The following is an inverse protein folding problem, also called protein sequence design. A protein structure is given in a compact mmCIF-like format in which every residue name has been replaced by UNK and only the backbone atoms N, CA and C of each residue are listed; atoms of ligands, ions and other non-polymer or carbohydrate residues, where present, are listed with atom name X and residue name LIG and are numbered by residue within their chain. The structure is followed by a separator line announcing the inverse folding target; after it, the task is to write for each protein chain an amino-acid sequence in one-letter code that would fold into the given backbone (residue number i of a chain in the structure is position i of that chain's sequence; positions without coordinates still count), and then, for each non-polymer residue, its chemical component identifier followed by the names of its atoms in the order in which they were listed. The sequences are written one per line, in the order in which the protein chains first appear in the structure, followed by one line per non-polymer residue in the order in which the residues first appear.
data_IF_529804649021
#
_entry.id   IF_529804649021
#
_cell.length_a   1.000
_cell.length_b   1.000
_cell.length_c   1.000
_cell.angle_alpha   90.00
_cell.angle_beta   90.00
_cell.angle_gamma   90.00
#
_symmetry.space_group_name_H-M   'P 1'
#
loop_
_entity.id
_entity.type
_entity.pdbx_description
1 polymer ?
#
# COMPACT_ATOMS: atom_id res chain seq x y z
N UNK A 1 26.70 3.57 -11.18
CA UNK A 1 25.54 4.43 -11.93
C UNK A 1 25.17 5.22 -10.85
N UNK A 2 26.29 6.45 -10.30
CA UNK A 2 25.84 7.57 -9.22
C UNK A 2 26.11 8.69 -9.67
N UNK A 3 26.36 8.88 -11.04
CA UNK A 3 26.33 10.29 -11.66
C UNK A 3 25.24 11.22 -12.06
N UNK A 4 24.38 10.45 -11.85
CA UNK A 4 22.70 10.84 -12.46
C UNK A 4 21.74 11.29 -11.97
N UNK A 5 21.77 11.14 -10.32
CA UNK A 5 21.06 12.07 -9.33
C UNK A 5 20.92 13.25 -9.32
N UNK A 6 22.73 13.44 -9.32
CA UNK A 6 22.83 15.37 -8.88
C UNK A 6 22.06 16.45 -9.92
N UNK A 7 21.74 16.00 -11.15
CA UNK A 7 21.41 16.61 -12.11
C UNK A 7 20.02 16.22 -12.49
N UNK A 8 19.14 15.97 -11.91
CA UNK A 8 17.41 15.34 -12.02
C UNK A 8 17.26 17.01 -11.15
N UNK A 9 15.70 17.15 -12.33
CA UNK A 9 14.80 17.62 -11.74
C UNK A 9 14.24 17.61 -10.30
N UNK A 10 13.48 18.54 -9.46
CA UNK A 10 12.59 18.62 -8.20
C UNK A 10 12.17 17.24 -8.20
N UNK A 11 11.01 16.80 -9.25
CA UNK A 11 9.80 16.74 -9.12
C UNK A 11 10.83 14.70 -8.97
N UNK A 12 11.60 14.40 -9.98
CA UNK A 12 12.62 12.88 -10.45
C UNK A 12 13.34 12.71 -9.53
N UNK A 13 13.85 13.91 -8.60
CA UNK A 13 14.58 13.56 -7.55
C UNK A 13 13.95 13.36 -6.00
N UNK A 14 12.42 13.69 -5.73
CA UNK A 14 11.49 13.18 -4.57
C UNK A 14 10.98 11.81 -5.11
N UNK A 15 10.91 11.27 -6.62
CA UNK A 15 10.94 10.35 -6.53
C UNK A 15 11.50 9.26 -6.28
N UNK A 16 13.25 9.80 -7.16
CA UNK A 16 14.22 8.66 -6.41
C UNK A 16 14.87 8.47 -5.01
N UNK A 17 14.12 9.81 -4.04
CA UNK A 17 14.54 9.64 -2.66
C UNK A 17 13.28 8.59 -1.68
N UNK A 18 12.06 8.83 -2.19
CA UNK A 18 10.87 7.45 -2.04
C UNK A 18 11.31 6.30 -2.33
N UNK A 19 11.83 5.90 -3.98
CA UNK A 19 12.50 4.42 -3.57
C UNK A 19 13.77 4.19 -2.87
N UNK A 20 14.91 5.11 -2.39
CA UNK A 20 15.63 4.72 -1.69
C UNK A 20 15.25 4.48 -0.74
N UNK A 21 13.98 5.18 0.22
CA UNK A 21 13.81 4.66 1.42
C UNK A 21 13.12 3.55 1.51
N UNK A 22 12.51 3.06 0.97
CA UNK A 22 11.23 2.02 0.22
C UNK A 22 12.43 0.72 0.25
N UNK A 23 13.43 1.41 -0.57
CA UNK A 23 14.21 0.07 -0.86
C UNK A 23 14.87 -0.11 0.51
N UNK A 24 15.85 0.80 1.30
CA UNK A 24 15.99 0.66 2.93
C UNK A 24 15.55 0.37 3.76
N UNK A 25 13.99 0.41 3.59
CA UNK A 25 12.91 -0.25 4.55
C UNK A 25 12.95 -1.96 4.52
N UNK A 26 13.34 -2.14 3.04
CA UNK A 26 12.95 -3.74 2.98
C UNK A 26 14.13 -4.50 3.27
N UNK A 27 15.29 -4.22 3.65
CA UNK A 27 17.11 -4.21 4.24
C UNK A 27 17.11 -4.18 5.52
N UNK A 28 15.88 -3.10 6.06
CA UNK A 28 16.37 -2.50 8.10
C UNK A 28 15.22 -2.43 8.41
N UNK A 29 15.19 -2.06 10.00
CA UNK A 29 14.20 -1.53 10.77
C UNK A 29 13.52 0.11 10.01
N UNK A 30 12.72 0.37 9.12
CA UNK A 30 12.22 1.79 9.03
C UNK A 30 12.56 2.69 9.94
N UNK A 31 12.56 2.55 11.35
CA UNK A 31 12.83 3.69 12.56
C UNK A 31 14.18 4.19 12.90
N UNK A 32 15.21 2.85 12.50
CA UNK A 32 16.70 3.14 12.37
C UNK A 32 17.05 4.11 10.66
N UNK A 33 16.20 3.82 10.13
CA UNK A 33 16.79 4.60 8.89
C UNK A 33 16.89 5.89 8.99
N UNK A 34 17.96 6.43 8.66
CA UNK A 34 18.64 7.96 8.94
C UNK A 34 18.58 8.37 7.60
N UNK A 35 18.38 9.84 8.04
CA UNK A 35 18.31 10.62 6.23
C UNK A 35 19.97 11.15 5.79
N UNK A 36 21.09 10.40 6.76
CA UNK A 36 22.19 10.11 6.27
C UNK A 36 22.44 9.13 5.26
N UNK A 37 22.21 7.89 5.37
CA UNK A 37 21.47 6.83 4.82
C UNK A 37 20.91 6.84 3.77
N UNK A 38 19.95 7.70 3.77
CA UNK A 38 19.08 7.64 2.69
C UNK A 38 19.86 8.56 1.89
N UNK A 39 21.00 9.82 1.89
CA UNK A 39 21.39 10.57 0.91
C UNK A 39 22.76 9.50 0.73
N UNK A 40 23.28 8.58 1.59
CA UNK A 40 24.31 7.36 0.95
C UNK A 40 23.84 6.79 -0.10
N UNK A 41 22.67 6.26 0.36
CA UNK A 41 22.26 5.32 -0.75
C UNK A 41 21.64 5.66 -2.16
N UNK A 42 21.20 6.80 -2.20
CA UNK A 42 21.12 7.87 -3.72
C UNK A 42 22.96 8.38 -3.56
N UNK A 43 23.88 8.16 -3.42
CA UNK A 43 25.16 8.76 -3.78
C UNK A 43 25.19 10.75 -3.50
N UNK A 44 24.62 10.99 -2.62
CA UNK A 44 24.17 12.45 -2.70
C UNK A 44 24.89 12.93 -0.81
N UNK A 45 25.25 14.04 -0.51
CA UNK A 45 25.26 14.45 0.64
C UNK A 45 24.26 14.83 1.50
N UNK A 46 23.78 14.47 2.86
CA UNK A 46 23.07 15.06 3.54
C UNK A 46 22.52 16.33 3.81
N UNK A 47 23.50 17.04 3.13
CA UNK A 47 23.18 18.55 2.84
C UNK A 47 22.03 18.95 1.70
N UNK A 48 22.14 17.77 0.62
CA UNK A 48 21.78 18.07 -0.69
C UNK A 48 20.44 16.95 -0.66
N UNK A 49 20.10 16.21 0.44
CA UNK A 49 19.08 15.92 0.48
C UNK A 49 17.84 17.21 1.48
N UNK A 50 18.62 17.87 2.42
CA UNK A 50 18.23 18.91 2.73
C UNK A 50 17.47 19.81 2.06
N UNK A 51 18.06 20.50 0.97
CA UNK A 51 17.46 20.79 0.24
C UNK A 51 16.11 20.77 -0.42
N UNK A 52 15.28 19.78 -0.36
CA UNK A 52 14.49 19.11 -0.81
C UNK A 52 13.41 18.81 0.14
N UNK A 53 13.61 18.40 1.19
CA UNK A 53 13.28 17.83 2.54
C UNK A 53 13.58 18.29 3.99
N UNK A 54 12.59 19.10 4.12
CA UNK A 54 13.37 19.85 5.56
C UNK A 54 13.86 19.21 6.54
N UNK A 55 13.53 17.63 6.92
CA UNK A 55 13.45 17.16 7.85
C UNK A 55 13.09 15.62 7.25
N UNK A 56 13.15 14.29 8.57
CA UNK A 56 12.85 13.07 8.18
C UNK A 56 11.46 12.90 7.76
N UNK A 57 10.33 13.59 8.36
CA UNK A 57 8.82 13.66 8.62
C UNK A 57 8.27 14.00 7.27
N UNK A 58 9.32 15.14 6.22
CA UNK A 58 8.97 15.26 5.35
C UNK A 58 8.68 14.06 4.00
N UNK A 59 10.11 13.12 4.22
CA UNK A 59 10.36 12.41 3.24
C UNK A 59 9.60 11.47 3.57
N UNK A 60 9.15 10.97 4.53
CA UNK A 60 7.68 10.08 5.02
C UNK A 60 6.74 10.49 4.60
N UNK A 61 6.29 11.75 4.90
CA UNK A 61 5.08 11.80 4.24
C UNK A 61 4.82 11.93 2.20
N UNK A 62 5.91 12.04 1.67
CA UNK A 62 6.44 12.07 0.55
C UNK A 62 6.15 10.56 -0.05
N UNK A 63 6.67 9.47 1.04
CA UNK A 63 6.29 8.09 0.82
C UNK A 63 5.05 7.61 1.08
N UNK A 64 4.24 8.00 1.64
CA UNK A 64 3.25 8.41 2.09
C UNK A 64 1.77 8.15 0.86
N UNK A 65 2.52 10.08 0.24
CA UNK A 65 1.62 10.33 -0.90
C UNK A 65 1.97 9.53 -2.46
N UNK A 66 3.52 8.70 -2.59
CA UNK A 66 3.77 8.08 -3.44
C UNK A 66 2.74 6.54 -2.94
N UNK A 67 2.96 6.27 -1.94
CA UNK A 67 2.16 4.91 -1.87
C UNK A 67 0.63 4.87 -1.99
N UNK A 68 -0.19 6.24 -1.86
CA UNK A 68 -1.52 6.75 -1.98
C UNK A 68 -1.68 6.51 -3.63
N UNK A 69 -0.96 7.45 -4.33
CA UNK A 69 -1.03 7.39 -5.62
C UNK A 69 -1.09 5.98 -6.25
N UNK A 70 0.15 5.79 -6.21
CA UNK A 70 0.43 4.24 -6.68
C UNK A 70 -0.71 3.14 -6.34
N UNK A 71 -1.08 3.06 -5.18
CA UNK A 71 -1.89 1.83 -4.73
C UNK A 71 -3.18 2.05 -4.89
N UNK A 72 -3.81 3.29 -4.77
CA UNK A 72 -5.25 3.54 -5.72
C UNK A 72 -5.23 3.73 -7.14
N UNK A 73 -3.86 4.12 -8.36
CA UNK A 73 -4.38 4.33 -9.37
C UNK A 73 -4.34 2.67 -9.26
N UNK A 74 -3.41 1.65 -9.05
CA UNK A 74 -3.84 0.28 -9.76
C UNK A 74 -5.15 -0.38 -8.76
N UNK A 75 -5.71 0.01 -8.18
CA UNK A 75 -7.34 -0.33 -7.63
C UNK A 75 -8.09 0.19 -8.67
N UNK A 76 -8.13 1.00 -8.95
CA UNK A 76 -8.62 2.15 -9.74
C UNK A 76 -8.50 1.58 -11.05
N UNK A 77 -7.70 1.10 -12.09
CA UNK A 77 -7.26 0.48 -12.84
C UNK A 77 -7.79 -1.47 -12.92
N UNK A 78 -7.44 -1.94 -11.87
CA UNK A 78 -8.36 -3.61 -12.08
C UNK A 78 -9.08 -3.27 -11.98
N UNK A 79 -10.48 -1.96 -11.39
CA UNK A 79 -11.76 -1.97 -11.71
C UNK A 79 -12.17 -2.05 -13.01
N UNK A 80 -11.17 -1.53 -13.73
CA UNK A 80 -11.47 -1.46 -15.21
C UNK A 80 -11.59 -2.57 -16.04
N UNK A 81 -12.63 -2.95 -16.75
CA UNK A 81 -12.84 -3.92 -17.50
C UNK A 81 -13.60 -5.41 -16.78
N UNK A 82 -13.26 -5.41 -15.05
CA UNK A 82 -13.75 -6.06 -15.09
C UNK A 82 -15.54 -6.90 -15.04
N UNK A 83 -15.31 -7.93 -15.41
CA UNK A 83 -16.57 -8.64 -16.16
C UNK A 83 -17.95 -8.65 -14.89
N UNK A 84 -17.47 -8.14 -13.62
CA UNK A 84 -18.58 -8.77 -12.37
C UNK A 84 -18.37 -7.93 -11.15
N UNK A 85 -19.07 -7.48 -10.28
CA UNK A 85 -18.14 -7.05 -8.82
C UNK A 85 -17.43 -7.58 -7.91
N UNK A 86 -17.74 -8.97 -8.41
CA UNK A 86 -17.23 -10.21 -7.58
C UNK A 86 -15.60 -10.03 -8.32
N UNK A 87 -15.66 -10.39 -9.70
CA UNK A 87 -14.61 -10.43 -10.54
C UNK A 87 -13.77 -8.75 -10.02
N UNK A 88 -14.00 -7.54 -9.69
CA UNK A 88 -13.56 -6.42 -9.55
C UNK A 88 -13.09 -6.37 -8.34
N UNK A 89 -13.63 -7.46 -7.16
CA UNK A 89 -12.80 -7.24 -5.63
C UNK A 89 -11.97 -8.63 -5.89
N UNK A 90 -11.62 -9.42 -6.97
CA UNK A 90 -10.07 -10.11 -6.56
C UNK A 90 -9.40 -9.73 -7.32
N UNK A 91 -9.52 -8.97 -8.84
CA UNK A 91 -8.37 -8.08 -9.39
C UNK A 91 -8.00 -7.20 -8.59
N UNK A 92 -8.89 -6.34 -7.44
CA UNK A 92 -8.20 -5.05 -6.19
C UNK A 92 -7.61 -6.08 -5.44
N UNK A 93 -7.59 -7.10 -5.10
CA UNK A 93 -7.06 -8.01 -4.26
C UNK A 93 -5.39 -8.36 -4.28
N UNK A 94 -5.80 -9.41 -5.43
CA UNK A 94 -4.62 -9.32 -6.57
C UNK A 94 -3.63 -8.14 -6.55
N UNK A 95 -4.20 -6.91 -7.23
CA UNK A 95 -3.46 -5.81 -7.39
C UNK A 95 -2.59 -5.23 -6.07
N UNK A 96 -3.21 -5.07 -4.72
CA UNK A 96 -2.90 -4.59 -3.85
C UNK A 96 -1.71 -5.78 -3.39
N UNK A 97 -1.91 -6.88 -3.54
CA UNK A 97 -0.94 -8.12 -2.89
C UNK A 97 0.26 -7.63 -3.72
N UNK A 98 0.04 -7.94 -5.07
CA UNK A 98 1.41 -7.18 -5.96
C UNK A 98 1.72 -6.32 -5.61
N UNK A 99 1.43 -4.94 -5.58
CA UNK A 99 2.33 -3.93 -5.13
C UNK A 99 2.84 -4.22 -3.82
N UNK A 100 2.51 -4.59 -2.65
CA UNK A 100 2.84 -5.49 -1.89
C UNK A 100 4.14 -6.26 -2.03
N UNK A 101 4.11 -7.57 -2.66
CA UNK A 101 5.07 -7.95 -2.72
C UNK A 101 6.29 -7.18 -3.69
N UNK A 102 6.34 -6.54 -5.07
CA UNK A 102 7.25 -5.34 -5.71
C UNK A 102 7.88 -4.37 -4.60
N UNK A 103 7.30 -3.99 -3.76
CA UNK A 103 7.73 -2.61 -2.53
C UNK A 103 7.35 -3.66 -0.89
N UNK A 104 8.32 -4.08 -0.90
CA UNK A 104 8.08 -5.46 0.68
C UNK A 104 8.71 -4.42 1.90
N UNK A 105 9.33 -2.92 1.80
CA UNK A 105 9.52 -1.83 2.27
C UNK A 105 8.32 -1.04 3.07
N UNK A 106 7.30 -0.82 2.03
CA UNK A 106 6.05 -0.16 2.12
C UNK A 106 5.63 -0.35 3.20
N UNK A 107 4.91 -1.77 3.38
CA UNK A 107 3.94 -2.20 4.89
C UNK A 107 4.84 -2.02 6.09
N UNK A 108 6.09 -2.43 6.14
CA UNK A 108 7.40 -2.20 7.15
C UNK A 108 7.49 -0.29 7.70
N UNK A 109 7.38 0.33 6.91
CA UNK A 109 6.91 1.33 6.85
C UNK A 109 5.65 2.19 7.60
N UNK A 110 4.56 1.48 6.92
CA UNK A 110 3.46 1.96 7.58
C UNK A 110 3.41 1.15 9.16
N UNK A 111 3.70 0.27 9.24
CA UNK A 111 3.44 -0.40 10.63
C UNK A 111 4.86 0.51 11.46
N UNK A 112 5.74 0.64 11.24
CA UNK A 112 6.60 1.58 11.95
C UNK A 112 6.10 3.01 12.14
N UNK A 113 5.48 3.57 11.56
CA UNK A 113 4.75 4.88 11.32
C UNK A 113 3.57 4.50 13.01
N UNK A 114 2.98 3.53 11.94
CA UNK A 114 1.70 3.13 12.86
C UNK A 114 1.79 3.29 14.69
N UNK A 115 3.20 2.32 15.31
CA UNK A 115 3.63 2.06 16.11
C UNK A 115 3.93 3.49 16.98
N UNK A 116 4.23 4.79 16.25
CA UNK A 116 4.86 6.03 17.02
C UNK A 116 3.49 6.54 18.36
N UNK A 117 3.57 6.94 18.71
CA UNK A 117 2.52 7.46 19.84
C UNK A 117 2.34 8.91 19.36
N UNK A 118 1.21 9.05 19.50
CA UNK A 118 0.22 10.39 19.22
C UNK A 118 0.01 10.25 17.53
N UNK A 119 -0.56 11.61 17.22
CA UNK A 119 -0.59 11.85 15.65
C UNK A 119 0.39 12.58 14.78
N UNK A 120 1.09 11.78 14.14
CA UNK A 120 1.61 12.43 13.19
C UNK A 120 0.98 12.63 11.28
N UNK A 121 1.91 13.19 10.84
CA UNK A 121 1.61 13.68 9.44
C UNK A 121 1.17 12.66 8.42
N UNK A 122 2.13 11.74 8.03
CA UNK A 122 1.97 10.17 7.74
C UNK A 122 1.05 9.32 8.25
N UNK A 123 0.94 9.30 9.39
CA UNK A 123 -0.29 8.26 10.12
C UNK A 123 -1.77 9.26 9.26
N UNK A 124 -2.04 10.26 9.31
CA UNK A 124 -3.24 10.88 9.04
C UNK A 124 -3.58 10.53 7.43
N UNK A 125 -2.02 10.67 6.50
CA UNK A 125 -2.41 10.17 5.52
C UNK A 125 -2.50 8.91 5.06
N UNK A 126 -2.17 7.88 5.97
CA UNK A 126 -2.47 6.52 5.71
C UNK A 126 -4.08 6.42 5.95
N UNK A 127 -4.78 7.04 7.31
CA UNK A 127 -5.92 6.93 7.64
C UNK A 127 -6.87 7.05 6.51
N UNK A 128 -5.98 8.70 5.79
CA UNK A 128 -7.13 9.23 4.81
C UNK A 128 -7.30 8.10 3.22
N UNK A 129 -6.08 7.29 3.07
CA UNK A 129 -5.56 6.29 2.53
C UNK A 129 -6.63 5.61 2.43
N UNK A 130 -6.66 4.24 3.55
CA UNK A 130 -7.40 3.15 4.08
C UNK A 130 -8.73 4.15 3.51
N UNK A 131 -9.09 5.01 3.83
CA UNK A 131 -10.95 5.88 3.86
C UNK A 131 -11.18 5.91 2.41
N UNK A 132 -10.19 6.28 1.70
CA UNK A 132 -10.60 6.26 0.28
C UNK A 132 -10.75 5.15 -0.31
N UNK A 133 -9.49 3.93 0.13
CA UNK A 133 -9.67 2.39 -0.38
C UNK A 133 -11.09 1.87 -0.14
N UNK A 134 -11.66 2.09 0.77
CA UNK A 134 -12.92 1.48 1.88
C UNK A 134 -14.16 2.62 0.57
N UNK A 135 -13.76 3.37 0.54
CA UNK A 135 -15.35 4.14 -0.44
C UNK A 135 -15.31 3.60 -1.77
N UNK A 136 -14.32 3.20 -2.48
CA UNK A 136 -14.14 2.15 -3.56
C UNK A 136 -14.82 0.71 -3.29
N UNK A 137 -14.30 0.04 -2.25
CA UNK A 137 -15.08 -1.05 -1.98
C UNK A 137 -16.08 -1.04 -1.43
N UNK A 138 -16.89 0.03 -0.75
CA UNK A 138 -18.25 0.37 -0.58
C UNK A 138 -19.40 0.25 -1.54
N UNK A 139 -18.64 1.32 -2.51
CA UNK A 139 -19.51 1.42 -3.73
C UNK A 139 -19.51 0.29 -4.54
N UNK A 140 -18.68 -0.62 -5.04
CA UNK A 140 -18.46 -1.67 -5.81
C UNK A 140 -18.81 -3.22 -5.05
N UNK A 141 -19.43 -3.03 -3.82
CA UNK A 141 -20.12 -3.70 -3.00
C UNK A 141 -21.01 -3.35 -3.21
N UNK A 142 -21.98 -2.51 -2.87
CA UNK A 142 -23.42 -2.21 -2.84
C UNK A 142 -23.77 -2.16 -3.99
N UNK A 143 -23.25 -2.18 -5.60
CA UNK A 143 -23.30 -2.17 -6.80
C UNK A 143 -23.86 -3.93 -6.93
N UNK A 144 -23.04 -4.74 -6.94
CA UNK A 144 -22.66 -6.24 -6.66
C UNK A 144 -23.88 -6.76 -5.90
N UNK A 145 -24.47 -6.07 -4.99
CA UNK A 145 -25.91 -5.97 -4.14
C UNK A 145 -27.01 -5.99 -4.60
N UNK A 146 -26.89 -4.69 -5.64
CA UNK A 146 -27.76 -4.53 -6.36
C UNK A 146 -27.84 -5.13 -7.46
N UNK A 147 -27.02 -5.50 -8.30
CA UNK A 147 -26.97 -6.51 -9.58
C UNK A 147 -27.59 -8.20 -9.23
N UNK A 148 -27.40 -8.39 -8.14
CA UNK A 148 -27.41 -9.81 -6.85
C UNK A 148 -26.29 -10.38 -6.90
N UNK A 149 -25.26 -10.55 -7.50
CA UNK A 149 -24.13 -11.03 -7.83
C UNK A 149 -23.67 -11.17 -5.98
N UNK A 150 -23.94 -10.50 -5.29
CA UNK A 150 -23.39 -10.79 -3.59
C UNK A 150 -25.03 -10.62 -3.02
N UNK A 151 -24.55 -10.87 -1.70
CA UNK A 151 -25.89 -11.31 -0.91
C UNK A 151 -26.75 -10.00 -0.23
N UNK A 152 -27.73 -9.64 -0.92
CA UNK A 152 -28.08 -9.07 -0.34
C UNK A 152 -28.61 -8.40 0.70
N UNK A 153 -28.00 -9.00 2.32
CA UNK A 153 -27.92 -9.12 3.78
C UNK A 153 -26.78 -8.64 4.27
N UNK A 154 -25.80 -8.75 3.02
CA UNK A 154 -24.58 -8.59 3.08
C UNK A 154 -24.28 -6.99 4.23
N UNK A 155 -23.53 -6.80 5.36
CA UNK A 155 -23.35 -5.68 5.72
C UNK A 155 -22.08 -4.98 5.20
N UNK A 156 -22.12 -4.48 3.99
CA UNK A 156 -21.01 -3.42 2.96
C UNK A 156 -19.74 -2.99 4.01
N UNK A 157 -19.83 -2.24 5.11
CA UNK A 157 -19.09 -1.85 5.98
C UNK A 157 -18.02 -3.11 6.32
N UNK A 158 -18.60 -4.03 7.08
CA UNK A 158 -18.10 -5.08 7.41
C UNK A 158 -17.64 -6.15 6.54
N UNK A 159 -17.96 -6.21 5.13
CA UNK A 159 -17.33 -7.46 4.11
C UNK A 159 -16.04 -6.10 3.98
N UNK A 160 -16.17 -4.74 3.62
CA UNK A 160 -14.70 -4.05 3.15
C UNK A 160 -14.11 -4.40 4.54
N UNK A 161 -14.25 -3.99 5.35
CA UNK A 161 -13.43 -3.99 6.47
C UNK A 161 -12.85 -5.41 6.44
N UNK A 162 -13.35 -6.57 6.36
CA UNK A 162 -13.01 -7.49 5.88
C UNK A 162 -11.68 -8.13 5.24
N UNK A 163 -11.80 -7.31 3.98
CA UNK A 163 -11.28 -6.98 3.17
C UNK A 163 -9.82 -6.74 3.19
N UNK A 164 -10.07 -5.57 3.62
CA UNK A 164 -8.80 -5.07 3.43
C UNK A 164 -7.83 -5.98 4.99
N UNK A 165 -8.56 -5.94 6.11
CA UNK A 165 -7.71 -6.74 7.16
C UNK A 165 -7.57 -7.91 6.74
N UNK A 166 -8.08 -8.50 5.73
CA UNK A 166 -7.51 -10.13 5.11
C UNK A 166 -6.27 -9.63 4.42
N UNK A 167 -5.72 -8.92 3.69
CA UNK A 167 -5.22 -7.86 2.67
C UNK A 167 -3.65 -7.93 4.17
N UNK A 168 -4.03 -7.36 5.01
CA UNK A 168 -2.92 -6.95 6.11
C UNK A 168 -2.70 -8.10 6.87
N UNK A 169 -3.69 -9.17 7.44
CA UNK A 169 -3.75 -10.23 7.34
C UNK A 169 -2.47 -10.96 6.95
N UNK A 170 -2.50 -11.22 5.65
CA UNK A 170 -1.81 -11.84 5.02
C UNK A 170 0.10 -11.00 4.79
N UNK A 171 -0.10 -9.81 4.69
CA UNK A 171 1.35 -8.79 4.51
C UNK A 171 1.42 -8.91 6.33
N UNK A 172 1.00 -9.02 6.96
CA UNK A 172 1.35 -9.25 8.51
C UNK A 172 2.41 -10.72 8.70
N UNK A 173 1.64 -11.93 8.41
CA UNK A 173 2.07 -13.19 8.10
C UNK A 173 3.51 -13.70 7.36
N UNK A 174 3.30 -12.96 6.28
CA UNK A 174 4.38 -12.80 5.37
C UNK A 174 5.70 -12.24 6.00
N UNK A 175 5.64 -10.84 6.48
CA UNK A 175 6.68 -10.45 7.33
C UNK A 175 7.23 -11.13 8.20
N UNK A 176 6.49 -11.58 9.28
CA UNK A 176 6.98 -12.42 10.28
C UNK A 176 7.56 -13.89 9.49
N UNK A 177 7.06 -14.29 8.22
CA UNK A 177 7.82 -15.15 7.38
C UNK A 177 9.05 -14.86 6.99
N UNK A 178 9.43 -13.66 7.09
CA UNK A 178 10.63 -13.10 6.46
C UNK A 178 10.71 -13.60 4.75
N UNK A 179 9.35 -13.52 4.40
CA UNK A 179 9.18 -14.37 3.20
C UNK A 179 7.84 -13.52 2.41
N UNK A 180 8.00 -12.07 1.77
CA UNK A 180 6.92 -10.94 1.22
C UNK A 180 6.61 -11.32 0.23
N UNK A 181 7.45 -12.31 -0.62
CA UNK A 181 7.03 -12.98 -1.79
C UNK A 181 5.94 -13.63 -1.74
N UNK A 182 6.14 -14.64 -0.92
CA UNK A 182 5.36 -15.46 -1.18
C UNK A 182 3.78 -15.43 -0.45
N UNK A 183 3.30 -14.07 -0.20
CA UNK A 183 1.98 -13.28 -0.33
C UNK A 183 1.00 -13.81 -1.46
N UNK A 184 2.03 -13.91 -2.83
CA UNK A 184 1.10 -14.32 -4.10
C UNK A 184 0.75 -15.55 -3.80
N UNK A 185 1.06 -16.08 -3.56
CA UNK A 185 0.52 -17.96 -3.34
C UNK A 185 -0.39 -18.18 -2.39
N UNK A 186 -0.24 -17.14 -1.49
CA UNK A 186 -1.61 -17.53 -0.64
C UNK A 186 -2.48 -16.73 -0.99
N UNK A 187 -2.90 -15.63 -1.61
CA UNK A 187 -3.86 -14.76 -2.01
C UNK A 187 -5.02 -15.28 -2.61
N UNK A 188 -4.70 -16.36 -3.42
CA UNK A 188 -6.04 -16.98 -4.13
C UNK A 188 -6.94 -17.78 -3.90
N UNK A 189 -6.39 -18.36 -2.67
CA UNK A 189 -6.70 -19.27 -1.88
C UNK A 189 -7.69 -18.44 -0.93
N UNK A 190 -6.73 -17.40 -0.48
CA UNK A 190 -7.54 -16.99 1.09
C UNK A 190 -8.74 -15.99 -0.07
N UNK A 191 -8.34 -15.35 -0.71
CA UNK A 191 -9.45 -14.50 -1.66
C UNK A 191 -11.02 -15.73 -2.10
N UNK A 192 -10.76 -16.68 -2.60
CA UNK A 192 -11.13 -17.76 -2.85
C UNK A 192 -12.31 -18.07 -1.06
N UNK A 193 -12.21 -18.04 -0.16
CA UNK A 193 -12.50 -17.88 0.82
C UNK A 193 -13.32 -16.42 1.05
N UNK A 194 -12.83 -15.03 1.10
CA UNK A 194 -13.87 -14.18 1.38
C UNK A 194 -14.80 -14.29 -0.15
N UNK A 195 -14.89 -14.41 -0.95
CA UNK A 195 -15.46 -14.43 -2.22
C UNK A 195 -16.49 -15.33 -2.09
N UNK A 196 -16.73 -16.90 -0.98
CA UNK A 196 -17.44 -17.84 -0.56
C UNK A 196 -18.29 -16.83 0.25
N UNK A 197 -17.92 -15.95 1.31
CA UNK A 197 -18.54 -15.31 2.44
C UNK A 197 -19.66 -14.41 1.58
N UNK A 198 -19.54 -13.85 0.58
CA UNK A 198 -20.25 -12.82 0.31
C UNK A 198 -21.02 -12.71 -0.98
N UNK A 199 -20.84 -14.24 -1.55
CA UNK A 199 -21.91 -14.47 -2.95
C UNK A 199 -23.29 -14.26 -2.21
N UNK A 200 -24.02 -14.32 -3.04
CA UNK A 200 -25.78 -14.79 -3.13
C UNK A 200 -25.75 -16.66 -2.78
N UNK A 201 -26.36 -16.76 -1.62
CA UNK A 201 -26.47 -18.40 -2.07
C UNK A 201 -27.71 -18.91 -2.68
N UNK A 202 -28.33 -18.09 -3.37
CA UNK A 202 -29.56 -18.38 -4.26
C UNK A 202 -29.09 -18.96 -6.07
#
# INVERSE_FOLDING_TARGET
MITYVKNLPADERRAVTVEAVIELAAEQNPNDITTAAIAQRMGLTQGALFRHFPNKDAILQAVMAWVAERLLARVDEAMLGAASGVAALEAIFMAHIDFVAQHPGVPRIIFGELQRAGETAPKRMVQTLIRHYGERLHRLIDEGKAQGELDAALDTQAAATLFIGTIQGLVMQSLLAGDVASIRSDAPRVFAIYRRGIRSTT
#
